data_IF_388099105787
#
_entry.id   IF_388099105787
#
_cell.length_a   1.000
_cell.length_b   1.000
_cell.length_c   1.000
_cell.angle_alpha   90.00
_cell.angle_beta   90.00
_cell.angle_gamma   90.00
#
_symmetry.space_group_name_H-M   'P 1'
#
loop_
_entity.id
_entity.type
_entity.pdbx_description
1 polymer ?
2 water ?
#
# COMPACT_ATOMS: atom_id res chain seq x y z
N UNK A 1 -25.82 -12.81 -26.63
CA UNK A 1 -25.88 -12.79 -25.17
C UNK A 1 -25.54 -11.42 -24.62
N UNK A 2 -25.87 -11.20 -23.35
CA UNK A 2 -25.63 -9.92 -22.72
C UNK A 2 -25.50 -10.09 -21.20
N UNK A 3 -25.11 -9.04 -20.51
CA UNK A 3 -25.03 -9.06 -19.06
C UNK A 3 -25.44 -7.71 -18.45
N UNK A 4 -25.99 -7.76 -17.24
CA UNK A 4 -26.35 -6.54 -16.51
C UNK A 4 -25.16 -6.09 -15.67
N UNK A 5 -25.35 -5.06 -14.86
CA UNK A 5 -24.28 -4.56 -14.02
C UNK A 5 -23.13 -4.23 -14.95
N UNK A 6 -23.47 -3.78 -16.16
CA UNK A 6 -22.50 -3.42 -17.17
C UNK A 6 -22.02 -2.00 -16.92
N UNK A 7 -20.79 -1.89 -16.46
CA UNK A 7 -20.21 -0.61 -16.14
C UNK A 7 -18.90 -0.49 -16.90
N UNK A 8 -19.00 -0.55 -18.22
CA UNK A 8 -17.87 -0.43 -19.12
C UNK A 8 -18.20 0.52 -20.25
N UNK A 9 -17.23 1.31 -20.67
CA UNK A 9 -17.47 2.26 -21.76
C UNK A 9 -16.18 2.82 -22.30
N UNK A 10 -16.19 3.21 -23.56
CA UNK A 10 -15.07 3.90 -24.17
C UNK A 10 -15.47 5.33 -24.55
N UNK A 11 -16.65 5.73 -24.10
CA UNK A 11 -17.20 7.05 -24.38
C UNK A 11 -16.41 8.14 -23.67
N UNK A 12 -16.22 9.27 -24.35
CA UNK A 12 -15.43 10.37 -23.81
C UNK A 12 -15.77 10.72 -22.36
N UNK A 13 -17.05 10.89 -22.06
CA UNK A 13 -17.45 11.35 -20.72
C UNK A 13 -18.34 10.37 -19.97
N UNK A 14 -18.12 9.07 -20.21
CA UNK A 14 -18.78 8.02 -19.45
C UNK A 14 -18.45 8.14 -17.96
N UNK A 15 -19.48 8.02 -17.12
CA UNK A 15 -19.29 8.01 -15.66
C UNK A 15 -20.17 6.96 -15.01
N UNK A 16 -19.59 6.14 -14.14
CA UNK A 16 -20.35 5.15 -13.39
C UNK A 16 -20.20 5.40 -11.90
N UNK A 17 -21.33 5.37 -11.18
CA UNK A 17 -21.35 5.64 -9.75
C UNK A 17 -21.93 4.48 -8.98
N UNK A 18 -21.58 4.36 -7.70
CA UNK A 18 -22.09 3.30 -6.85
C UNK A 18 -21.28 3.19 -5.57
N UNK A 19 -21.62 2.24 -4.71
CA UNK A 19 -20.90 2.03 -3.47
C UNK A 19 -20.91 3.26 -2.57
N UNK A 20 -19.86 3.39 -1.76
CA UNK A 20 -19.78 4.51 -0.80
C UNK A 20 -19.37 5.83 -1.43
N UNK A 21 -20.18 6.33 -2.35
CA UNK A 21 -19.98 7.65 -2.92
C UNK A 21 -18.93 7.71 -4.03
N UNK A 22 -18.65 6.59 -4.69
CA UNK A 22 -17.62 6.57 -5.73
C UNK A 22 -18.20 6.84 -7.12
N UNK A 23 -17.46 7.58 -7.95
CA UNK A 23 -17.76 7.67 -9.38
C UNK A 23 -16.48 7.40 -10.15
N UNK A 24 -16.57 6.52 -11.15
CA UNK A 24 -15.44 6.21 -12.02
C UNK A 24 -15.69 6.86 -13.38
N UNK A 25 -14.76 7.69 -13.82
CA UNK A 25 -14.94 8.50 -15.02
C UNK A 25 -13.88 8.21 -16.08
N UNK A 26 -14.31 8.11 -17.34
CA UNK A 26 -13.37 7.84 -18.43
C UNK A 26 -12.60 9.13 -18.66
N UNK A 27 -13.34 10.23 -18.72
CA UNK A 27 -12.78 11.57 -18.72
C UNK A 27 -11.70 11.76 -19.77
N UNK A 28 -12.02 11.47 -21.03
CA UNK A 28 -11.05 11.61 -22.11
C UNK A 28 -11.03 13.06 -22.60
N UNK A 29 -10.81 13.99 -21.68
CA UNK A 29 -10.89 15.42 -22.02
C UNK A 29 -9.94 15.88 -23.11
N UNK A 30 -8.79 15.22 -23.22
CA UNK A 30 -7.81 15.61 -24.23
C UNK A 30 -7.74 14.69 -25.42
N UNK A 31 -8.83 13.96 -25.70
CA UNK A 31 -8.83 12.98 -26.78
C UNK A 31 -8.62 13.65 -28.14
N UNK A 32 -8.87 14.96 -28.21
CA UNK A 32 -8.67 15.75 -29.42
C UNK A 32 -7.20 15.82 -29.80
N UNK A 33 -6.34 15.68 -28.81
CA UNK A 33 -4.92 15.89 -28.97
C UNK A 33 -4.20 14.66 -29.52
N UNK A 34 -4.96 13.63 -29.88
CA UNK A 34 -4.33 12.42 -30.38
C UNK A 34 -5.24 11.45 -31.09
N UNK A 35 -4.72 10.25 -31.30
CA UNK A 35 -5.42 9.19 -32.00
C UNK A 35 -5.36 7.92 -31.14
N UNK A 36 -6.45 7.16 -31.12
CA UNK A 36 -6.53 5.98 -30.29
C UNK A 36 -7.82 5.94 -29.49
N UNK A 37 -7.74 5.48 -28.24
CA UNK A 37 -8.95 5.28 -27.45
C UNK A 37 -8.66 5.16 -25.97
N UNK A 38 -9.69 5.38 -25.17
CA UNK A 38 -9.60 5.14 -23.75
C UNK A 38 -10.90 4.50 -23.30
N UNK A 39 -10.79 3.47 -22.48
CA UNK A 39 -11.95 2.78 -21.92
C UNK A 39 -11.76 2.62 -20.42
N UNK A 40 -12.89 2.46 -19.73
CA UNK A 40 -12.85 2.12 -18.31
C UNK A 40 -13.80 0.97 -18.08
N UNK A 41 -13.48 0.19 -17.06
CA UNK A 41 -14.30 -0.94 -16.62
C UNK A 41 -14.35 -0.91 -15.11
N UNK A 42 -15.55 -0.83 -14.56
CA UNK A 42 -15.70 -0.93 -13.12
C UNK A 42 -15.97 -2.36 -12.73
N UNK A 43 -15.13 -2.89 -11.85
CA UNK A 43 -15.36 -4.23 -11.34
C UNK A 43 -16.38 -4.17 -10.23
N UNK A 44 -16.13 -3.25 -9.29
CA UNK A 44 -16.83 -3.28 -8.02
C UNK A 44 -16.79 -1.91 -7.36
N UNK A 45 -17.95 -1.44 -6.91
CA UNK A 45 -18.03 -0.26 -6.05
C UNK A 45 -18.77 -0.60 -4.76
N UNK A 46 -18.04 -0.62 -3.65
CA UNK A 46 -18.62 -0.83 -2.33
C UNK A 46 -17.99 0.12 -1.31
N UNK A 47 -17.43 -0.42 -0.24
CA UNK A 47 -16.64 0.41 0.66
C UNK A 47 -15.35 0.79 -0.05
N UNK A 48 -14.97 -0.01 -1.05
CA UNK A 48 -13.83 0.28 -1.89
C UNK A 48 -14.19 0.31 -3.38
N UNK A 49 -13.35 0.92 -4.19
CA UNK A 49 -13.56 0.95 -5.63
C UNK A 49 -12.54 0.08 -6.36
N UNK A 50 -13.00 -0.78 -7.25
CA UNK A 50 -12.12 -1.61 -8.05
C UNK A 50 -12.47 -1.44 -9.51
N UNK A 51 -11.49 -1.13 -10.35
CA UNK A 51 -11.77 -0.74 -11.72
C UNK A 51 -10.49 -0.72 -12.51
N UNK A 52 -10.61 -0.66 -13.82
CA UNK A 52 -9.43 -0.50 -14.63
C UNK A 52 -9.67 0.40 -15.84
N UNK A 53 -8.61 1.07 -16.28
CA UNK A 53 -8.65 1.89 -17.48
C UNK A 53 -7.74 1.24 -18.51
N UNK A 54 -8.22 1.14 -19.74
CA UNK A 54 -7.43 0.55 -20.80
C UNK A 54 -7.37 1.55 -21.93
N UNK A 55 -6.17 1.78 -22.45
CA UNK A 55 -6.03 2.81 -23.45
C UNK A 55 -4.88 2.61 -24.42
N UNK A 56 -5.00 3.31 -25.55
CA UNK A 56 -3.96 3.37 -26.55
C UNK A 56 -4.00 4.76 -27.16
N UNK A 57 -2.90 5.50 -27.05
CA UNK A 57 -2.83 6.86 -27.54
C UNK A 57 -1.55 7.10 -28.33
N UNK A 58 -1.69 7.70 -29.51
CA UNK A 58 -0.54 8.18 -30.27
C UNK A 58 -0.81 9.60 -30.75
N UNK A 59 0.23 10.31 -31.19
CA UNK A 59 0.09 11.70 -31.55
C UNK A 59 0.03 12.60 -30.31
N UNK A 60 0.12 13.91 -30.52
CA UNK A 60 0.09 14.84 -29.42
C UNK A 60 1.06 14.42 -28.33
N UNK A 61 2.27 14.11 -28.76
CA UNK A 61 3.35 13.65 -27.88
C UNK A 61 3.36 14.36 -26.51
N UNK A 62 3.13 15.65 -26.51
CA UNK A 62 3.33 16.44 -25.30
C UNK A 62 2.05 16.82 -24.56
N UNK A 63 0.95 16.18 -24.95
CA UNK A 63 -0.37 16.50 -24.41
C UNK A 63 -1.05 15.34 -23.71
N UNK A 64 -1.48 15.59 -22.48
CA UNK A 64 -2.35 14.65 -21.77
C UNK A 64 -3.57 14.38 -22.64
N UNK A 65 -3.95 13.10 -22.76
CA UNK A 65 -5.12 12.74 -23.54
C UNK A 65 -6.35 12.56 -22.66
N UNK A 66 -6.17 12.28 -21.38
CA UNK A 66 -7.28 11.94 -20.50
C UNK A 66 -6.85 11.91 -19.07
N UNK A 67 -7.84 11.86 -18.17
CA UNK A 67 -7.59 11.53 -16.78
C UNK A 67 -8.68 10.59 -16.26
N UNK A 68 -8.66 9.33 -16.73
CA UNK A 68 -9.64 8.40 -16.19
C UNK A 68 -9.38 8.23 -14.70
N UNK A 69 -10.41 8.31 -13.88
CA UNK A 69 -10.21 8.40 -12.43
C UNK A 69 -11.37 7.88 -11.64
N UNK A 70 -11.10 7.57 -10.37
CA UNK A 70 -12.14 7.36 -9.38
C UNK A 70 -12.10 8.53 -8.42
N UNK A 71 -13.26 8.92 -7.92
CA UNK A 71 -13.37 10.03 -7.00
C UNK A 71 -14.56 9.82 -6.09
N UNK A 72 -14.63 10.62 -5.03
CA UNK A 72 -15.73 10.51 -4.08
C UNK A 72 -16.61 11.74 -4.16
N UNK A 73 -17.89 11.56 -3.87
CA UNK A 73 -18.83 12.66 -3.89
C UNK A 73 -18.58 13.55 -2.69
N UNK A 74 -18.72 14.85 -2.90
CA UNK A 74 -18.53 15.83 -1.85
C UNK A 74 -19.71 16.82 -1.91
N UNK A 75 -20.88 16.37 -1.45
CA UNK A 75 -22.10 17.19 -1.54
C UNK A 75 -21.90 18.50 -0.78
N UNK A 76 -21.28 18.43 0.40
CA UNK A 76 -21.00 19.62 1.19
C UNK A 76 -19.51 19.92 1.27
N UNK A 77 -19.10 21.05 0.71
CA UNK A 77 -17.69 21.41 0.71
C UNK A 77 -17.30 21.93 2.09
N UNK A 78 -16.12 21.53 2.56
CA UNK A 78 -15.64 21.96 3.88
C UNK A 78 -14.26 22.58 3.80
N UNK A 79 -13.96 23.44 4.76
CA UNK A 79 -12.67 24.10 4.86
C UNK A 79 -11.59 23.09 5.21
N UNK A 80 -10.43 23.19 4.54
CA UNK A 80 -9.34 22.24 4.77
C UNK A 80 -9.00 22.11 6.25
N UNK A 81 -8.88 23.24 6.93
CA UNK A 81 -8.42 23.25 8.32
C UNK A 81 -9.46 22.66 9.28
N UNK A 82 -10.72 22.59 8.83
CA UNK A 82 -11.81 22.03 9.65
C UNK A 82 -11.97 20.53 9.45
N UNK A 83 -11.43 20.03 8.35
CA UNK A 83 -11.47 18.61 8.08
C UNK A 83 -10.50 17.85 8.99
N UNK A 84 -11.02 16.82 9.68
CA UNK A 84 -10.22 16.03 10.60
C UNK A 84 -9.23 15.11 9.90
N UNK A 85 -9.69 14.41 8.87
CA UNK A 85 -8.82 13.45 8.19
C UNK A 85 -9.34 13.19 6.79
N UNK A 86 -8.43 12.85 5.89
CA UNK A 86 -8.79 12.51 4.53
C UNK A 86 -8.07 11.22 4.17
N UNK A 87 -8.40 10.13 4.90
CA UNK A 87 -7.68 8.87 4.69
C UNK A 87 -7.91 8.35 3.28
N UNK A 88 -6.94 7.57 2.79
CA UNK A 88 -7.08 6.93 1.49
C UNK A 88 -6.16 5.71 1.43
N UNK A 89 -6.56 4.73 0.63
CA UNK A 89 -5.68 3.59 0.32
C UNK A 89 -5.76 3.31 -1.17
N UNK A 90 -4.65 2.86 -1.74
CA UNK A 90 -4.61 2.57 -3.16
C UNK A 90 -3.75 1.34 -3.41
N UNK A 91 -4.29 0.41 -4.18
CA UNK A 91 -3.56 -0.79 -4.56
C UNK A 91 -3.74 -0.95 -6.07
N UNK A 92 -2.65 -0.86 -6.82
CA UNK A 92 -2.78 -0.79 -8.27
C UNK A 92 -1.57 -1.38 -8.99
N UNK A 93 -1.72 -1.57 -10.30
CA UNK A 93 -0.63 -2.02 -11.15
C UNK A 93 -0.81 -1.43 -12.55
N UNK A 94 0.29 -1.30 -13.29
CA UNK A 94 0.22 -0.87 -14.68
C UNK A 94 0.84 -1.94 -15.56
N UNK A 95 0.20 -2.20 -16.69
CA UNK A 95 0.78 -3.07 -17.73
C UNK A 95 0.64 -2.36 -19.07
N UNK A 96 1.41 -2.80 -20.06
CA UNK A 96 1.36 -2.19 -21.38
C UNK A 96 2.77 -2.02 -21.92
N UNK A 97 2.94 -1.14 -22.90
CA UNK A 97 4.28 -0.87 -23.42
C UNK A 97 4.42 0.57 -23.88
N UNK A 98 5.65 1.07 -23.78
CA UNK A 98 5.95 2.43 -24.19
C UNK A 98 5.07 3.43 -23.42
N UNK A 99 4.87 3.16 -22.13
CA UNK A 99 4.01 4.00 -21.30
C UNK A 99 4.59 5.38 -21.04
N UNK A 100 3.87 6.40 -21.49
CA UNK A 100 4.15 7.78 -21.11
C UNK A 100 2.91 8.32 -20.41
N UNK A 101 2.91 8.20 -19.08
CA UNK A 101 1.72 8.42 -18.29
C UNK A 101 2.14 8.50 -16.84
N UNK A 102 1.20 8.89 -15.97
CA UNK A 102 1.45 8.88 -14.53
C UNK A 102 0.30 8.21 -13.80
N UNK A 103 0.49 8.02 -12.50
CA UNK A 103 -0.58 7.59 -11.61
C UNK A 103 -0.58 8.58 -10.46
N UNK A 104 -1.69 9.24 -10.21
CA UNK A 104 -1.69 10.32 -9.22
C UNK A 104 -3.07 10.62 -8.63
N UNK A 105 -3.06 11.04 -7.37
CA UNK A 105 -4.20 11.73 -6.75
C UNK A 105 -4.26 13.15 -7.30
N UNK A 106 -5.45 13.72 -7.31
CA UNK A 106 -5.66 15.09 -7.77
C UNK A 106 -6.79 15.68 -6.94
N UNK A 107 -6.53 16.83 -6.33
CA UNK A 107 -7.54 17.55 -5.55
C UNK A 107 -7.46 19.01 -5.88
N UNK A 108 -8.62 19.65 -5.94
CA UNK A 108 -8.66 21.09 -6.11
C UNK A 108 -9.26 21.73 -4.87
N UNK A 109 -8.76 22.91 -4.54
CA UNK A 109 -9.32 23.72 -3.46
C UNK A 109 -9.52 25.15 -3.96
N UNK A 110 -10.49 25.84 -3.37
CA UNK A 110 -10.67 27.27 -3.62
C UNK A 110 -11.34 27.93 -2.42
N UNK A 111 -11.23 29.25 -2.32
CA UNK A 111 -11.88 30.01 -1.24
C UNK A 111 -13.38 30.13 -1.49
N UNK A 112 -13.78 29.80 -2.71
CA UNK A 112 -15.17 29.77 -3.11
C UNK A 112 -15.69 28.33 -3.09
N UNK A 113 -16.60 28.00 -2.16
CA UNK A 113 -17.09 26.62 -2.04
C UNK A 113 -17.91 26.18 -3.24
N UNK A 114 -18.39 27.13 -4.04
CA UNK A 114 -19.15 26.80 -5.23
C UNK A 114 -18.32 26.89 -6.50
N UNK A 115 -17.00 26.98 -6.32
CA UNK A 115 -16.09 26.94 -7.47
C UNK A 115 -16.35 25.64 -8.25
N UNK A 116 -16.23 25.70 -9.56
CA UNK A 116 -16.26 24.47 -10.37
C UNK A 116 -15.25 23.47 -9.82
N UNK A 117 -15.58 22.18 -9.87
CA UNK A 117 -14.79 21.20 -9.13
C UNK A 117 -13.58 20.63 -9.87
N UNK A 118 -13.37 21.05 -11.12
CA UNK A 118 -12.28 20.53 -11.94
C UNK A 118 -11.14 21.55 -12.08
N UNK A 119 -11.20 22.61 -11.28
CA UNK A 119 -10.10 23.57 -11.19
C UNK A 119 -10.22 24.28 -9.85
N UNK A 120 -9.27 25.15 -9.53
CA UNK A 120 -9.30 25.83 -8.26
C UNK A 120 -8.23 26.88 -8.08
N UNK A 121 -8.18 27.48 -6.89
CA UNK A 121 -7.11 28.37 -6.52
C UNK A 121 -5.83 27.54 -6.44
N UNK A 122 -5.98 26.30 -5.97
CA UNK A 122 -4.85 25.40 -5.82
C UNK A 122 -5.19 24.03 -6.35
N UNK A 123 -4.14 23.31 -6.75
CA UNK A 123 -4.26 21.89 -7.09
C UNK A 123 -3.19 21.16 -6.32
N UNK A 124 -3.59 20.06 -5.68
CA UNK A 124 -2.67 19.22 -4.94
C UNK A 124 -2.63 17.89 -5.65
N UNK A 125 -1.45 17.46 -6.08
CA UNK A 125 -1.29 16.15 -6.71
C UNK A 125 -0.36 15.30 -5.85
N UNK A 126 -0.63 14.01 -5.78
CA UNK A 126 0.25 13.07 -5.12
C UNK A 126 0.52 11.96 -6.14
N UNK A 127 1.73 11.94 -6.69
CA UNK A 127 2.07 11.00 -7.77
C UNK A 127 2.66 9.74 -7.20
N UNK A 128 2.00 8.60 -7.45
CA UNK A 128 2.52 7.30 -7.02
C UNK A 128 3.38 6.65 -8.10
N UNK A 129 3.34 7.20 -9.31
CA UNK A 129 4.10 6.64 -10.42
C UNK A 129 4.19 7.58 -11.59
N UNK A 130 5.25 7.38 -12.36
CA UNK A 130 5.55 8.21 -13.50
C UNK A 130 6.28 7.35 -14.53
N UNK A 131 5.82 7.37 -15.79
CA UNK A 131 6.45 6.57 -16.85
C UNK A 131 6.92 7.46 -18.00
N UNK A 132 8.13 7.18 -18.49
CA UNK A 132 8.74 7.99 -19.52
C UNK A 132 9.15 9.38 -19.07
N UNK A 133 9.26 10.28 -20.03
CA UNK A 133 9.73 11.63 -19.77
C UNK A 133 8.60 12.58 -19.37
N UNK A 134 7.65 12.10 -18.58
CA UNK A 134 6.53 12.94 -18.16
C UNK A 134 6.69 13.28 -16.68
N UNK A 135 6.30 14.48 -16.29
CA UNK A 135 6.45 14.90 -14.91
C UNK A 135 5.48 16.00 -14.56
N UNK A 136 5.51 16.45 -13.29
CA UNK A 136 4.60 17.51 -12.88
C UNK A 136 5.00 18.85 -13.47
N UNK A 137 4.11 19.84 -13.37
CA UNK A 137 4.48 21.17 -13.83
C UNK A 137 5.22 21.89 -12.70
N UNK A 138 5.86 23.01 -13.01
CA UNK A 138 6.52 23.79 -11.99
C UNK A 138 7.96 23.35 -11.82
N UNK A 139 8.59 23.76 -10.73
CA UNK A 139 9.98 23.42 -10.54
C UNK A 139 10.21 22.76 -9.17
N UNK A 140 11.20 21.87 -9.10
CA UNK A 140 11.45 21.13 -7.89
C UNK A 140 11.74 22.08 -6.74
N UNK A 141 11.15 21.79 -5.60
CA UNK A 141 11.29 22.61 -4.40
C UNK A 141 12.17 21.90 -3.39
N UNK A 142 12.48 20.64 -3.69
CA UNK A 142 13.29 19.82 -2.81
C UNK A 142 12.53 18.61 -2.33
N UNK A 143 13.13 17.88 -1.40
CA UNK A 143 12.50 16.68 -0.84
C UNK A 143 11.86 17.02 0.49
N UNK A 144 10.74 16.37 0.79
CA UNK A 144 10.02 16.64 2.03
C UNK A 144 9.63 15.31 2.66
N UNK A 145 9.41 15.32 3.97
CA UNK A 145 8.94 14.13 4.66
C UNK A 145 7.49 14.32 5.10
N UNK A 146 6.61 13.47 4.60
CA UNK A 146 5.22 13.49 5.02
C UNK A 146 4.87 12.11 5.61
N UNK A 147 4.46 12.09 6.87
CA UNK A 147 4.17 10.83 7.56
C UNK A 147 5.20 9.74 7.32
N UNK A 148 6.48 10.09 7.50
CA UNK A 148 7.56 9.12 7.44
C UNK A 148 8.02 8.68 6.07
N UNK A 149 7.47 9.27 5.01
CA UNK A 149 7.86 8.92 3.64
C UNK A 149 8.36 10.14 2.88
N UNK A 150 9.34 9.94 2.00
CA UNK A 150 9.91 11.04 1.23
C UNK A 150 9.08 11.34 0.01
N UNK A 151 8.98 12.62 -0.32
CA UNK A 151 8.37 13.06 -1.56
C UNK A 151 9.21 14.19 -2.13
N UNK A 152 9.30 14.24 -3.46
CA UNK A 152 9.89 15.39 -4.10
C UNK A 152 8.75 16.36 -4.39
N UNK A 153 8.83 17.58 -3.88
CA UNK A 153 7.76 18.54 -4.02
C UNK A 153 8.01 19.44 -5.24
N UNK A 154 7.04 19.51 -6.13
CA UNK A 154 7.09 20.46 -7.23
C UNK A 154 6.08 21.56 -7.01
N UNK A 155 6.37 22.74 -7.56
CA UNK A 155 5.48 23.88 -7.41
C UNK A 155 5.50 24.74 -8.66
N UNK A 156 4.33 24.97 -9.24
CA UNK A 156 4.24 25.81 -10.41
C UNK A 156 2.87 26.43 -10.59
N UNK A 157 2.70 27.14 -11.71
CA UNK A 157 1.48 27.86 -12.01
C UNK A 157 0.84 27.34 -13.28
N UNK A 158 -0.48 27.30 -13.28
CA UNK A 158 -1.26 27.11 -14.48
C UNK A 158 -2.18 28.31 -14.40
N UNK A 159 -1.97 29.30 -15.27
CA UNK A 159 -2.76 30.50 -15.17
C UNK A 159 -2.68 31.00 -13.74
N UNK A 160 -3.83 31.29 -13.14
CA UNK A 160 -3.87 31.78 -11.78
C UNK A 160 -3.84 30.64 -10.75
N UNK A 161 -3.93 29.41 -11.23
CA UNK A 161 -3.96 28.26 -10.35
C UNK A 161 -2.55 27.87 -9.93
N UNK A 162 -2.34 27.74 -8.61
CA UNK A 162 -1.07 27.22 -8.08
C UNK A 162 -1.15 25.70 -7.90
N UNK A 163 -0.13 24.99 -8.36
CA UNK A 163 -0.14 23.54 -8.34
C UNK A 163 1.00 22.98 -7.53
N UNK A 164 0.69 22.21 -6.49
CA UNK A 164 1.72 21.50 -5.73
C UNK A 164 1.67 20.03 -6.07
N UNK A 165 2.80 19.45 -6.50
CA UNK A 165 2.88 18.02 -6.79
C UNK A 165 3.91 17.28 -5.92
N UNK A 166 3.42 16.34 -5.13
CA UNK A 166 4.30 15.51 -4.32
C UNK A 166 4.56 14.24 -5.10
N UNK A 167 5.80 13.99 -5.49
CA UNK A 167 6.11 12.82 -6.33
C UNK A 167 6.93 11.80 -5.55
N UNK A 168 6.47 10.56 -5.50
CA UNK A 168 7.22 9.48 -4.87
C UNK A 168 8.50 9.22 -5.64
N UNK A 169 9.62 8.97 -4.93
CA UNK A 169 10.93 8.77 -5.54
C UNK A 169 11.02 7.46 -6.31
N UNK A 170 10.13 6.52 -6.01
CA UNK A 170 10.00 5.32 -6.83
C UNK A 170 8.55 4.90 -6.88
N UNK A 171 8.21 3.98 -7.78
CA UNK A 171 6.81 3.57 -7.94
C UNK A 171 6.25 3.03 -6.62
N UNK A 172 5.03 3.43 -6.26
CA UNK A 172 4.39 2.96 -5.04
C UNK A 172 3.05 2.34 -5.44
N UNK A 173 3.03 1.04 -5.66
CA UNK A 173 1.84 0.34 -6.18
C UNK A 173 0.88 0.03 -5.06
N UNK A 174 1.35 0.20 -3.84
CA UNK A 174 0.55 -0.13 -2.68
C UNK A 174 0.76 0.92 -1.61
N UNK A 175 -0.25 1.78 -1.41
CA UNK A 175 -0.11 2.91 -0.51
C UNK A 175 -1.31 3.14 0.37
N UNK A 176 -1.05 3.78 1.51
CA UNK A 176 -2.08 4.15 2.47
C UNK A 176 -1.62 5.47 3.08
N UNK A 177 -2.53 6.43 3.20
CA UNK A 177 -2.14 7.75 3.68
C UNK A 177 -3.33 8.59 4.12
N UNK A 178 -3.05 9.86 4.39
CA UNK A 178 -4.09 10.80 4.81
C UNK A 178 -3.70 12.12 4.17
N UNK A 179 -4.54 12.60 3.26
CA UNK A 179 -4.22 13.80 2.50
C UNK A 179 -4.13 15.02 3.40
N UNK A 180 -4.75 14.92 4.57
CA UNK A 180 -4.62 15.98 5.56
C UNK A 180 -3.15 16.26 5.92
N UNK A 181 -2.31 15.22 5.94
CA UNK A 181 -0.88 15.41 6.22
C UNK A 181 -0.19 16.31 5.20
N UNK A 182 -0.64 16.25 3.95
CA UNK A 182 -0.06 17.04 2.88
C UNK A 182 -0.52 18.48 2.97
N UNK A 183 -1.82 18.69 3.17
CA UNK A 183 -2.33 20.02 3.45
C UNK A 183 -1.64 20.64 4.67
N UNK A 184 -1.51 19.88 5.75
CA UNK A 184 -0.83 20.40 6.94
C UNK A 184 0.60 20.85 6.61
N UNK A 185 1.31 20.05 5.82
CA UNK A 185 2.65 20.45 5.42
C UNK A 185 2.63 21.79 4.67
N UNK A 186 1.77 21.90 3.66
CA UNK A 186 1.71 23.13 2.87
C UNK A 186 1.31 24.31 3.76
N UNK A 187 0.39 24.08 4.67
CA UNK A 187 -0.07 25.14 5.55
C UNK A 187 1.06 25.67 6.43
N UNK A 188 1.85 24.76 6.96
CA UNK A 188 2.88 25.10 7.95
C UNK A 188 4.26 25.43 7.36
N UNK A 189 4.46 25.11 6.08
CA UNK A 189 5.74 25.38 5.44
C UNK A 189 5.67 26.25 4.18
N UNK A 190 4.47 26.45 3.64
CA UNK A 190 4.32 27.11 2.34
C UNK A 190 3.29 28.24 2.33
N UNK A 191 2.76 28.57 3.50
CA UNK A 191 1.77 29.63 3.59
C UNK A 191 0.43 29.31 2.94
N UNK A 192 0.16 28.02 2.74
CA UNK A 192 -1.13 27.61 2.20
C UNK A 192 -2.24 28.02 3.16
N UNK A 193 -3.27 28.74 2.65
CA UNK A 193 -4.33 29.24 3.53
C UNK A 193 -5.39 28.18 3.80
N UNK A 194 -5.04 27.22 4.63
CA UNK A 194 -5.90 26.09 4.93
C UNK A 194 -7.20 26.52 5.59
N UNK A 195 -7.15 27.63 6.31
CA UNK A 195 -8.33 28.14 7.04
C UNK A 195 -9.37 28.74 6.13
N UNK A 196 -9.03 28.99 4.87
CA UNK A 196 -9.99 29.60 3.98
C UNK A 196 -10.20 28.88 2.64
N UNK A 197 -9.60 27.70 2.49
CA UNK A 197 -9.73 26.92 1.25
C UNK A 197 -10.64 25.71 1.45
N UNK A 198 -11.57 25.50 0.52
CA UNK A 198 -12.50 24.37 0.58
C UNK A 198 -12.02 23.23 -0.31
N UNK A 199 -12.18 21.98 0.14
CA UNK A 199 -11.82 20.85 -0.71
C UNK A 199 -12.93 20.60 -1.72
N UNK A 200 -12.61 20.79 -2.99
CA UNK A 200 -13.61 20.71 -4.06
C UNK A 200 -13.75 19.32 -4.67
N UNK A 201 -12.69 18.52 -4.59
CA UNK A 201 -12.65 17.22 -5.24
C UNK A 201 -11.53 16.36 -4.66
N UNK A 202 -11.60 15.06 -4.91
CA UNK A 202 -10.69 14.11 -4.30
C UNK A 202 -10.67 12.89 -5.23
N UNK A 203 -9.71 12.90 -6.14
CA UNK A 203 -9.65 11.95 -7.25
C UNK A 203 -8.35 11.15 -7.27
N UNK A 204 -8.39 10.02 -7.96
CA UNK A 204 -7.20 9.20 -8.18
C UNK A 204 -7.33 8.55 -9.57
N UNK A 205 -6.30 8.68 -10.42
CA UNK A 205 -6.34 8.02 -11.71
C UNK A 205 -5.02 8.10 -12.45
N UNK A 206 -5.09 8.14 -13.78
CA UNK A 206 -3.89 8.18 -14.60
C UNK A 206 -4.02 9.21 -15.70
N UNK A 207 -2.93 9.92 -15.96
CA UNK A 207 -2.87 10.84 -17.08
C UNK A 207 -1.97 10.25 -18.16
N UNK A 208 -2.57 9.69 -19.21
CA UNK A 208 -1.80 9.12 -20.33
C UNK A 208 -1.39 10.16 -21.37
N UNK A 209 -0.18 10.04 -21.90
CA UNK A 209 0.27 10.87 -23.02
C UNK A 209 0.27 10.05 -24.32
N UNK A 210 1.11 9.03 -24.35
CA UNK A 210 1.19 8.12 -25.50
C UNK A 210 1.54 6.74 -24.99
N UNK A 211 1.36 5.75 -25.85
CA UNK A 211 1.66 4.37 -25.51
C UNK A 211 0.40 3.53 -25.49
N UNK A 212 0.48 2.34 -24.93
CA UNK A 212 -0.71 1.54 -24.72
C UNK A 212 -0.62 0.85 -23.37
N UNK A 213 -1.66 1.02 -22.56
CA UNK A 213 -1.58 0.59 -21.17
C UNK A 213 -2.91 0.26 -20.54
N UNK A 214 -2.81 -0.47 -19.43
CA UNK A 214 -3.97 -0.77 -18.61
C UNK A 214 -3.59 -0.45 -17.19
N UNK A 215 -4.26 0.54 -16.61
CA UNK A 215 -4.16 0.78 -15.17
C UNK A 215 -5.21 -0.09 -14.48
N UNK A 216 -4.75 -1.04 -13.66
CA UNK A 216 -5.69 -1.80 -12.84
C UNK A 216 -5.67 -1.30 -11.42
N UNK A 217 -6.81 -0.78 -10.98
CA UNK A 217 -6.93 -0.37 -9.60
C UNK A 217 -7.62 -1.50 -8.85
N UNK A 218 -6.82 -2.36 -8.23
CA UNK A 218 -7.31 -3.49 -7.43
C UNK A 218 -8.27 -3.01 -6.35
N UNK A 219 -7.94 -1.86 -5.76
CA UNK A 219 -8.77 -1.31 -4.70
C UNK A 219 -8.38 0.13 -4.43
N UNK A 220 -9.38 0.96 -4.17
CA UNK A 220 -9.15 2.34 -3.77
C UNK A 220 -10.25 2.75 -2.80
N UNK A 221 -9.85 3.50 -1.77
CA UNK A 221 -10.78 4.05 -0.79
C UNK A 221 -10.37 5.48 -0.51
N UNK A 222 -11.33 6.30 -0.10
CA UNK A 222 -11.02 7.66 0.26
C UNK A 222 -12.23 8.21 0.95
N UNK A 223 -12.04 9.09 1.90
CA UNK A 223 -13.15 9.76 2.55
C UNK A 223 -12.69 11.04 3.21
N UNK A 224 -13.65 11.92 3.47
CA UNK A 224 -13.37 13.18 4.15
C UNK A 224 -14.14 13.14 5.48
N UNK A 225 -13.41 13.18 6.59
CA UNK A 225 -14.04 13.00 7.89
C UNK A 225 -14.03 14.24 8.75
N UNK A 226 -15.18 14.51 9.37
CA UNK A 226 -15.38 15.63 10.30
C UNK A 226 -14.83 16.96 9.79
N UNK B 1 -30.34 -13.82 8.51
CA UNK B 1 -29.74 -13.62 7.19
C UNK B 1 -28.31 -14.16 7.13
N UNK B 2 -27.74 -14.17 5.93
CA UNK B 2 -26.41 -14.70 5.72
C UNK B 2 -25.77 -13.98 4.53
N UNK B 3 -24.46 -14.16 4.39
CA UNK B 3 -23.74 -13.59 3.26
C UNK B 3 -22.73 -14.59 2.70
N UNK B 4 -22.51 -14.52 1.39
CA UNK B 4 -21.52 -15.38 0.73
C UNK B 4 -20.16 -14.67 0.76
N UNK B 5 -19.14 -15.34 0.24
CA UNK B 5 -17.78 -14.80 0.27
C UNK B 5 -17.32 -14.54 1.71
N UNK B 6 -17.66 -15.46 2.61
CA UNK B 6 -17.35 -15.32 4.03
C UNK B 6 -16.00 -15.94 4.34
N UNK B 7 -15.06 -15.11 4.77
CA UNK B 7 -13.72 -15.55 5.09
C UNK B 7 -13.22 -14.90 6.38
N UNK B 8 -13.96 -15.13 7.46
CA UNK B 8 -13.62 -14.63 8.80
C UNK B 8 -13.66 -15.79 9.80
N UNK B 9 -12.77 -15.77 10.79
CA UNK B 9 -12.79 -16.77 11.84
C UNK B 9 -11.98 -16.34 13.05
N UNK B 10 -12.36 -16.85 14.21
CA UNK B 10 -11.58 -16.63 15.44
C UNK B 10 -10.98 -17.94 15.95
N UNK B 11 -11.11 -19.01 15.19
CA UNK B 11 -10.54 -20.30 15.58
C UNK B 11 -9.02 -20.22 15.62
N UNK B 12 -8.43 -20.89 16.61
CA UNK B 12 -6.98 -20.89 16.82
C UNK B 12 -6.14 -21.04 15.55
N UNK B 13 -6.48 -22.01 14.72
CA UNK B 13 -5.67 -22.30 13.53
C UNK B 13 -6.44 -22.12 12.23
N UNK B 14 -7.34 -21.14 12.21
CA UNK B 14 -8.11 -20.84 11.01
C UNK B 14 -7.15 -20.41 9.89
N UNK B 15 -7.42 -20.86 8.67
CA UNK B 15 -6.64 -20.48 7.51
C UNK B 15 -7.59 -20.30 6.31
N UNK B 16 -7.41 -19.21 5.56
CA UNK B 16 -8.14 -18.99 4.32
C UNK B 16 -7.14 -18.76 3.19
N UNK B 17 -7.39 -19.35 2.03
CA UNK B 17 -6.46 -19.21 0.90
C UNK B 17 -7.16 -18.69 -0.35
N UNK B 18 -6.40 -18.06 -1.25
CA UNK B 18 -6.98 -17.51 -2.46
C UNK B 18 -5.99 -16.68 -3.25
N UNK B 19 -6.45 -16.12 -4.37
CA UNK B 19 -5.62 -15.27 -5.22
C UNK B 19 -4.33 -15.95 -5.66
N UNK B 20 -3.31 -15.14 -5.91
CA UNK B 20 -2.02 -15.69 -6.35
C UNK B 20 -1.33 -16.43 -5.22
N UNK B 21 -1.88 -17.58 -4.82
CA UNK B 21 -1.25 -18.43 -3.85
C UNK B 21 -1.09 -17.85 -2.46
N UNK B 22 -2.01 -16.97 -2.06
CA UNK B 22 -2.01 -16.38 -0.72
C UNK B 22 -2.76 -17.22 0.30
N UNK B 23 -2.25 -17.25 1.52
CA UNK B 23 -2.96 -17.87 2.65
C UNK B 23 -2.92 -16.92 3.83
N UNK B 24 -4.10 -16.65 4.41
CA UNK B 24 -4.18 -15.86 5.63
C UNK B 24 -4.52 -16.77 6.82
N UNK B 25 -3.65 -16.75 7.83
CA UNK B 25 -3.75 -17.67 8.96
C UNK B 25 -3.93 -16.89 10.25
N UNK B 26 -4.79 -17.42 11.13
CA UNK B 26 -5.03 -16.82 12.44
C UNK B 26 -3.84 -17.14 13.34
N UNK B 27 -3.42 -18.40 13.33
CA UNK B 27 -2.18 -18.82 13.99
C UNK B 27 -2.03 -18.35 15.44
N UNK B 28 -3.04 -18.57 16.27
CA UNK B 28 -2.93 -18.21 17.68
C UNK B 28 -2.19 -19.32 18.44
N UNK B 29 -0.91 -19.52 18.10
CA UNK B 29 -0.09 -20.58 18.69
C UNK B 29 0.17 -20.34 20.18
N UNK B 30 0.07 -19.09 20.62
CA UNK B 30 0.35 -18.73 22.01
C UNK B 30 -0.88 -18.41 22.83
N UNK B 31 -2.03 -18.90 22.40
CA UNK B 31 -3.29 -18.74 23.12
C UNK B 31 -3.13 -19.09 24.60
N UNK B 32 -2.44 -20.21 24.85
CA UNK B 32 -2.25 -20.76 26.19
C UNK B 32 -1.80 -19.72 27.21
N UNK B 33 -0.99 -18.77 26.76
CA UNK B 33 -0.24 -17.88 27.65
C UNK B 33 -1.06 -16.72 28.18
N UNK B 34 -2.30 -16.59 27.69
CA UNK B 34 -3.11 -15.45 28.07
C UNK B 34 -4.61 -15.66 27.98
N UNK B 35 -5.34 -14.55 28.12
CA UNK B 35 -6.79 -14.57 28.07
C UNK B 35 -7.30 -13.59 27.01
N UNK B 36 -8.25 -14.02 26.20
CA UNK B 36 -8.78 -13.17 25.14
C UNK B 36 -9.09 -13.93 23.87
N UNK B 37 -8.90 -13.27 22.73
CA UNK B 37 -9.25 -13.85 21.44
C UNK B 37 -8.42 -13.26 20.32
N UNK B 38 -8.38 -13.97 19.21
CA UNK B 38 -7.78 -13.45 17.99
C UNK B 38 -8.67 -13.85 16.83
N UNK B 39 -8.95 -12.90 15.94
CA UNK B 39 -9.73 -13.21 14.75
C UNK B 39 -9.03 -12.67 13.52
N UNK B 40 -9.31 -13.28 12.37
CA UNK B 40 -8.88 -12.72 11.10
C UNK B 40 -10.08 -12.60 10.19
N UNK B 41 -10.03 -11.60 9.32
CA UNK B 41 -11.04 -11.38 8.29
C UNK B 41 -10.34 -11.12 6.97
N UNK B 42 -10.62 -11.93 5.95
CA UNK B 42 -10.06 -11.70 4.62
C UNK B 42 -10.99 -10.81 3.79
N UNK B 43 -10.47 -9.68 3.32
CA UNK B 43 -11.21 -8.77 2.44
C UNK B 43 -11.13 -9.27 1.01
N UNK B 44 -9.92 -9.48 0.54
CA UNK B 44 -9.68 -9.82 -0.85
C UNK B 44 -8.35 -10.55 -1.01
N UNK B 45 -8.36 -11.63 -1.77
CA UNK B 45 -7.13 -12.27 -2.21
C UNK B 45 -7.20 -12.37 -3.73
N UNK B 46 -6.41 -11.55 -4.41
CA UNK B 46 -6.25 -11.70 -5.85
C UNK B 46 -4.76 -11.57 -6.18
N UNK B 47 -4.40 -10.53 -6.94
CA UNK B 47 -3.00 -10.21 -7.16
C UNK B 47 -2.33 -9.76 -5.86
N UNK B 48 -3.12 -9.11 -5.01
CA UNK B 48 -2.66 -8.64 -3.72
C UNK B 48 -3.53 -9.25 -2.61
N UNK B 49 -3.06 -9.21 -1.37
CA UNK B 49 -3.82 -9.70 -0.22
C UNK B 49 -4.27 -8.57 0.69
N UNK B 50 -5.55 -8.55 1.02
CA UNK B 50 -6.10 -7.54 1.90
C UNK B 50 -6.90 -8.21 3.01
N UNK B 51 -6.52 -7.94 4.25
CA UNK B 51 -7.12 -8.65 5.36
C UNK B 51 -6.90 -7.86 6.63
N UNK B 52 -7.54 -8.27 7.71
CA UNK B 52 -7.21 -7.69 9.00
C UNK B 52 -7.29 -8.69 10.15
N UNK B 53 -6.52 -8.42 11.19
CA UNK B 53 -6.53 -9.25 12.38
C UNK B 53 -7.05 -8.42 13.53
N UNK B 54 -8.04 -8.94 14.24
CA UNK B 54 -8.58 -8.25 15.39
C UNK B 54 -8.36 -9.10 16.64
N UNK B 55 -7.91 -8.45 17.71
CA UNK B 55 -7.57 -9.23 18.90
C UNK B 55 -7.63 -8.44 20.20
N UNK B 56 -7.74 -9.19 21.28
CA UNK B 56 -7.66 -8.63 22.62
C UNK B 56 -6.95 -9.65 23.49
N UNK B 57 -5.82 -9.25 24.08
CA UNK B 57 -5.03 -10.17 24.88
C UNK B 57 -4.61 -9.57 26.22
N UNK B 58 -4.71 -10.38 27.27
CA UNK B 58 -4.29 -9.98 28.60
C UNK B 58 -3.55 -11.16 29.22
N UNK B 59 -2.81 -10.92 30.30
CA UNK B 59 -2.02 -11.98 30.93
C UNK B 59 -0.78 -12.33 30.11
N UNK B 60 0.10 -13.13 30.69
CA UNK B 60 1.33 -13.51 30.03
C UNK B 60 1.96 -12.29 29.37
N UNK B 61 2.14 -11.24 30.16
CA UNK B 61 2.71 -9.95 29.72
C UNK B 61 3.89 -10.09 28.74
N UNK B 62 4.79 -11.02 29.05
CA UNK B 62 6.00 -11.20 28.25
C UNK B 62 5.91 -12.32 27.21
N UNK B 63 4.71 -12.82 26.96
CA UNK B 63 4.53 -13.91 25.99
C UNK B 63 3.75 -13.48 24.75
N UNK B 64 4.26 -13.89 23.58
CA UNK B 64 3.55 -13.69 22.32
C UNK B 64 2.34 -14.62 22.28
N UNK B 65 1.17 -14.10 21.92
CA UNK B 65 -0.05 -14.91 21.89
C UNK B 65 -0.33 -15.52 20.53
N UNK B 66 0.27 -14.97 19.48
CA UNK B 66 -0.07 -15.39 18.13
C UNK B 66 0.80 -14.68 17.09
N UNK B 67 0.68 -15.13 15.85
CA UNK B 67 1.26 -14.42 14.71
C UNK B 67 0.31 -14.57 13.53
N UNK B 68 -0.84 -13.89 13.60
CA UNK B 68 -1.73 -13.92 12.44
C UNK B 68 -0.97 -13.30 11.29
N UNK B 69 -1.08 -13.88 10.10
CA UNK B 69 -0.24 -13.47 8.99
C UNK B 69 -0.81 -13.87 7.64
N UNK B 70 -0.28 -13.22 6.60
CA UNK B 70 -0.47 -13.64 5.22
C UNK B 70 0.88 -14.19 4.75
N UNK B 71 0.86 -15.19 3.87
CA UNK B 71 2.10 -15.73 3.32
C UNK B 71 1.80 -16.25 1.93
N UNK B 72 2.83 -16.64 1.19
CA UNK B 72 2.63 -17.14 -0.17
C UNK B 72 3.00 -18.61 -0.25
N UNK B 73 2.36 -19.32 -1.19
CA UNK B 73 2.67 -20.73 -1.43
C UNK B 73 4.08 -20.84 -2.01
N UNK B 74 4.82 -21.85 -1.56
CA UNK B 74 6.15 -22.09 -2.10
C UNK B 74 6.21 -23.56 -2.52
N UNK B 75 5.62 -23.88 -3.69
CA UNK B 75 5.54 -25.23 -4.26
C UNK B 75 6.89 -25.96 -4.27
N UNK B 76 7.88 -25.35 -4.90
CA UNK B 76 9.22 -25.90 -4.94
C UNK B 76 10.19 -25.01 -4.17
N UNK B 77 10.82 -25.56 -3.14
CA UNK B 77 11.80 -24.81 -2.36
C UNK B 77 13.06 -24.60 -3.18
N UNK B 78 13.55 -23.36 -3.20
CA UNK B 78 14.75 -23.01 -3.93
C UNK B 78 15.82 -22.39 -3.04
N UNK B 79 17.06 -22.57 -3.46
CA UNK B 79 18.21 -22.06 -2.74
C UNK B 79 18.18 -20.54 -2.74
N UNK B 80 18.48 -19.94 -1.59
CA UNK B 80 18.45 -18.49 -1.45
C UNK B 80 19.25 -17.82 -2.57
N UNK B 81 20.48 -18.27 -2.75
CA UNK B 81 21.39 -17.67 -3.73
C UNK B 81 20.92 -17.78 -5.19
N UNK B 82 20.13 -18.80 -5.49
CA UNK B 82 19.61 -18.99 -6.84
C UNK B 82 18.41 -18.09 -7.16
N UNK B 83 17.70 -17.64 -6.13
CA UNK B 83 16.52 -16.81 -6.33
C UNK B 83 16.91 -15.43 -6.83
N UNK B 84 16.29 -15.01 -7.93
CA UNK B 84 16.57 -13.73 -8.56
C UNK B 84 16.11 -12.55 -7.73
N UNK B 85 14.85 -12.58 -7.31
CA UNK B 85 14.34 -11.53 -6.42
C UNK B 85 13.18 -12.00 -5.58
N UNK B 86 12.92 -11.26 -4.50
CA UNK B 86 11.85 -11.55 -3.58
C UNK B 86 11.11 -10.26 -3.26
N UNK B 87 10.49 -9.64 -4.28
CA UNK B 87 9.83 -8.35 -4.08
C UNK B 87 8.63 -8.47 -3.15
N UNK B 88 8.36 -7.42 -2.39
CA UNK B 88 7.18 -7.36 -1.56
C UNK B 88 6.75 -5.90 -1.41
N UNK B 89 5.45 -5.68 -1.27
CA UNK B 89 4.93 -4.37 -0.91
C UNK B 89 3.96 -4.58 0.23
N UNK B 90 3.87 -3.59 1.10
CA UNK B 90 3.00 -3.66 2.26
C UNK B 90 2.41 -2.29 2.55
N UNK B 91 1.11 -2.25 2.82
CA UNK B 91 0.47 -1.02 3.21
C UNK B 91 -0.53 -1.39 4.30
N UNK B 92 -0.34 -0.83 5.49
CA UNK B 92 -1.05 -1.31 6.67
C UNK B 92 -1.23 -0.19 7.70
N UNK B 93 -2.04 -0.46 8.71
CA UNK B 93 -2.26 0.49 9.80
C UNK B 93 -2.64 -0.32 11.04
N UNK B 94 -2.41 0.24 12.23
CA UNK B 94 -2.80 -0.40 13.47
C UNK B 94 -3.64 0.58 14.25
N UNK B 95 -4.72 0.09 14.84
CA UNK B 95 -5.56 0.89 15.72
C UNK B 95 -5.77 0.05 16.95
N UNK B 96 -6.02 0.69 18.08
CA UNK B 96 -6.33 -0.05 19.27
C UNK B 96 -5.90 0.67 20.53
N UNK B 97 -5.94 -0.03 21.64
CA UNK B 97 -5.53 0.55 22.92
C UNK B 97 -4.45 -0.30 23.59
N UNK B 98 -3.48 0.38 24.18
CA UNK B 98 -2.37 -0.23 24.89
C UNK B 98 -1.68 -1.33 24.07
N UNK B 99 -1.45 -1.04 22.80
CA UNK B 99 -0.82 -2.03 21.93
C UNK B 99 0.57 -2.39 22.43
N UNK B 100 0.78 -3.68 22.67
CA UNK B 100 2.11 -4.23 22.84
C UNK B 100 2.23 -5.37 21.83
N UNK B 101 2.83 -5.07 20.69
CA UNK B 101 2.84 -5.98 19.55
C UNK B 101 3.86 -5.48 18.55
N UNK B 102 4.08 -6.27 17.49
CA UNK B 102 4.89 -5.81 16.38
C UNK B 102 4.20 -6.04 15.05
N UNK B 103 4.83 -5.56 13.97
CA UNK B 103 4.42 -5.84 12.60
C UNK B 103 5.68 -6.28 11.90
N UNK B 104 5.68 -7.48 11.33
CA UNK B 104 6.94 -8.01 10.82
C UNK B 104 6.78 -9.08 9.75
N UNK B 105 7.72 -9.10 8.80
CA UNK B 105 7.91 -10.23 7.90
C UNK B 105 8.60 -11.33 8.67
N UNK B 106 8.33 -12.58 8.32
CA UNK B 106 9.00 -13.71 8.94
C UNK B 106 9.29 -14.73 7.85
N UNK B 107 10.55 -15.15 7.77
CA UNK B 107 10.98 -16.18 6.82
C UNK B 107 11.92 -17.17 7.49
N UNK B 108 11.72 -18.45 7.20
CA UNK B 108 12.62 -19.49 7.66
C UNK B 108 13.36 -20.10 6.48
N UNK B 109 14.61 -20.48 6.71
CA UNK B 109 15.43 -21.16 5.72
C UNK B 109 16.11 -22.36 6.37
N UNK B 110 16.38 -23.40 5.58
CA UNK B 110 17.10 -24.57 6.08
C UNK B 110 17.87 -25.26 4.95
N UNK B 111 18.95 -25.94 5.28
CA UNK B 111 19.73 -26.69 4.29
C UNK B 111 18.92 -27.85 3.74
N UNK B 112 17.97 -28.32 4.55
CA UNK B 112 17.08 -29.41 4.14
C UNK B 112 15.80 -28.87 3.51
N UNK B 113 15.63 -29.06 2.18
CA UNK B 113 14.45 -28.55 1.48
C UNK B 113 13.14 -29.17 1.97
N UNK B 114 13.22 -30.29 2.68
CA UNK B 114 12.04 -30.94 3.25
C UNK B 114 11.75 -30.55 4.72
N UNK B 115 12.57 -29.66 5.26
CA UNK B 115 12.38 -29.15 6.62
C UNK B 115 10.95 -28.63 6.78
N UNK B 116 10.37 -28.76 7.97
CA UNK B 116 9.07 -28.12 8.24
C UNK B 116 9.19 -26.61 7.99
N UNK B 117 8.08 -25.99 7.62
CA UNK B 117 8.12 -24.62 7.14
C UNK B 117 7.90 -23.56 8.23
N UNK B 118 7.72 -23.99 9.47
CA UNK B 118 7.50 -23.06 10.58
C UNK B 118 8.74 -22.94 11.47
N UNK B 119 9.85 -23.51 11.04
CA UNK B 119 11.12 -23.33 11.72
C UNK B 119 12.25 -23.60 10.71
N UNK B 120 13.50 -23.50 11.13
CA UNK B 120 14.61 -23.76 10.22
C UNK B 120 16.00 -23.62 10.80
N UNK B 121 17.01 -23.66 9.94
CA UNK B 121 18.39 -23.40 10.38
C UNK B 121 18.47 -21.93 10.76
N UNK B 122 17.83 -21.09 9.96
CA UNK B 122 17.81 -19.64 10.17
C UNK B 122 16.38 -19.12 10.15
N UNK B 123 16.15 -18.01 10.83
CA UNK B 123 14.90 -17.25 10.72
C UNK B 123 15.26 -15.79 10.44
N UNK B 124 14.63 -15.19 9.44
CA UNK B 124 14.84 -13.79 9.09
C UNK B 124 13.56 -13.02 9.35
N UNK B 125 13.64 -11.97 10.16
CA UNK B 125 12.50 -11.09 10.44
C UNK B 125 12.82 -9.67 10.00
N UNK B 126 11.83 -9.00 9.43
CA UNK B 126 11.93 -7.61 9.06
C UNK B 126 10.76 -6.88 9.70
N UNK B 127 11.05 -6.13 10.76
CA UNK B 127 10.05 -5.44 11.57
C UNK B 127 9.73 -4.06 11.04
N UNK B 128 8.46 -3.82 10.70
CA UNK B 128 8.05 -2.52 10.17
C UNK B 128 7.50 -1.68 11.29
N UNK B 129 7.24 -2.29 12.43
CA UNK B 129 6.73 -1.56 13.59
C UNK B 129 6.86 -2.33 14.87
N UNK B 130 6.88 -1.58 15.96
CA UNK B 130 7.03 -2.14 17.28
C UNK B 130 6.21 -1.25 18.21
N UNK B 131 5.31 -1.83 18.99
CA UNK B 131 4.52 -1.07 19.96
C UNK B 131 4.79 -1.58 21.35
N UNK B 132 5.10 -0.68 22.26
CA UNK B 132 5.41 -1.06 23.64
C UNK B 132 6.85 -1.46 23.85
N UNK B 133 7.13 -1.98 25.05
CA UNK B 133 8.47 -2.43 25.46
C UNK B 133 8.84 -3.77 24.83
N UNK B 134 8.55 -3.92 23.54
CA UNK B 134 8.64 -5.20 22.84
C UNK B 134 9.76 -5.09 21.81
N UNK B 135 10.48 -6.19 21.58
CA UNK B 135 11.55 -6.18 20.60
C UNK B 135 12.03 -7.58 20.21
N UNK B 136 12.97 -7.63 19.26
CA UNK B 136 13.46 -8.92 18.76
C UNK B 136 14.29 -9.66 19.81
N UNK B 137 14.49 -10.94 19.59
CA UNK B 137 15.38 -11.71 20.45
C UNK B 137 16.84 -11.46 20.05
N UNK B 138 17.76 -11.79 20.96
CA UNK B 138 19.18 -11.68 20.68
C UNK B 138 19.75 -10.30 20.97
N UNK B 139 20.97 -10.04 20.50
CA UNK B 139 21.60 -8.76 20.80
C UNK B 139 21.80 -7.85 19.58
N UNK B 140 21.66 -6.55 19.81
CA UNK B 140 21.80 -5.57 18.74
C UNK B 140 23.20 -5.68 18.16
N UNK B 141 23.28 -5.65 16.84
CA UNK B 141 24.55 -5.73 16.16
C UNK B 141 24.94 -4.37 15.60
N UNK B 142 24.06 -3.40 15.80
CA UNK B 142 24.28 -2.08 15.24
C UNK B 142 23.26 -1.79 14.16
N UNK B 143 23.44 -0.67 13.46
CA UNK B 143 22.55 -0.27 12.38
C UNK B 143 23.24 -0.59 11.07
N UNK B 144 22.45 -0.94 10.06
CA UNK B 144 22.99 -1.29 8.74
C UNK B 144 22.14 -0.60 7.68
N UNK B 145 22.68 -0.45 6.48
CA UNK B 145 21.95 0.20 5.40
C UNK B 145 21.59 -0.80 4.29
N UNK B 146 20.30 -1.06 4.11
CA UNK B 146 19.87 -1.95 3.05
C UNK B 146 19.05 -1.18 2.02
N UNK B 147 19.56 -1.13 0.79
CA UNK B 147 18.85 -0.44 -0.28
C UNK B 147 18.55 1.02 0.09
N UNK B 148 19.51 1.67 0.74
CA UNK B 148 19.40 3.09 1.06
C UNK B 148 18.51 3.41 2.26
N UNK B 149 18.19 2.41 3.08
CA UNK B 149 17.37 2.62 4.27
C UNK B 149 18.04 1.99 5.48
N UNK B 150 17.90 2.64 6.63
CA UNK B 150 18.54 2.17 7.84
C UNK B 150 17.70 1.12 8.59
N UNK B 151 18.37 0.08 9.06
CA UNK B 151 17.75 -0.95 9.92
C UNK B 151 18.66 -1.20 11.10
N UNK B 152 18.08 -1.49 12.26
CA UNK B 152 18.87 -1.98 13.38
C UNK B 152 18.85 -3.51 13.34
N UNK B 153 20.03 -4.11 13.34
CA UNK B 153 20.12 -5.55 13.19
C UNK B 153 20.31 -6.25 14.53
N UNK B 154 19.50 -7.29 14.76
CA UNK B 154 19.60 -8.13 15.94
C UNK B 154 19.93 -9.56 15.56
N UNK B 155 20.71 -10.23 16.40
CA UNK B 155 21.10 -11.62 16.13
C UNK B 155 21.08 -12.44 17.41
N UNK B 156 20.31 -13.51 17.42
CA UNK B 156 20.21 -14.36 18.59
C UNK B 156 19.94 -15.81 18.23
N UNK B 157 19.81 -16.64 19.25
CA UNK B 157 19.47 -18.04 19.04
C UNK B 157 18.13 -18.33 19.67
N UNK B 158 17.32 -19.12 18.98
CA UNK B 158 16.18 -19.77 19.60
C UNK B 158 16.49 -21.27 19.54
N UNK B 159 17.06 -21.78 20.61
CA UNK B 159 17.63 -23.12 20.57
C UNK B 159 18.70 -23.17 19.50
N UNK B 160 18.61 -24.15 18.61
CA UNK B 160 19.60 -24.33 17.55
C UNK B 160 19.42 -23.32 16.41
N UNK B 161 18.20 -22.78 16.29
CA UNK B 161 17.86 -21.86 15.21
C UNK B 161 18.52 -20.49 15.42
N UNK B 162 19.12 -19.98 14.35
CA UNK B 162 19.73 -18.66 14.36
C UNK B 162 18.77 -17.61 13.81
N UNK B 163 18.60 -16.51 14.55
CA UNK B 163 17.55 -15.57 14.23
C UNK B 163 18.09 -14.17 13.97
N UNK B 164 17.97 -13.71 12.73
CA UNK B 164 18.33 -12.35 12.33
C UNK B 164 17.07 -11.49 12.21
N UNK B 165 17.02 -10.39 12.97
CA UNK B 165 15.91 -9.44 12.88
C UNK B 165 16.40 -8.03 12.49
N UNK B 166 15.86 -7.51 11.40
CA UNK B 166 16.10 -6.13 10.97
C UNK B 166 14.91 -5.32 11.43
N UNK B 167 15.17 -4.32 12.27
CA UNK B 167 14.11 -3.47 12.82
C UNK B 167 14.17 -2.06 12.23
N UNK B 168 13.07 -1.60 11.63
CA UNK B 168 12.96 -0.22 11.18
C UNK B 168 13.04 0.76 12.37
N UNK B 169 13.82 1.85 12.25
CA UNK B 169 13.95 2.79 13.36
C UNK B 169 12.68 3.64 13.56
N UNK B 170 11.82 3.68 12.54
CA UNK B 170 10.52 4.35 12.64
C UNK B 170 9.41 3.41 12.19
N UNK B 171 8.19 3.68 12.61
CA UNK B 171 7.06 2.87 12.16
C UNK B 171 6.84 3.06 10.65
N UNK B 172 7.00 1.99 9.88
CA UNK B 172 6.83 2.04 8.43
C UNK B 172 5.49 1.42 8.00
N UNK B 173 4.48 2.26 7.80
CA UNK B 173 3.14 1.79 7.43
C UNK B 173 3.01 1.48 5.94
N UNK B 174 3.92 2.03 5.14
CA UNK B 174 3.97 1.74 3.71
C UNK B 174 5.38 1.35 3.36
N UNK B 175 5.58 0.15 2.83
CA UNK B 175 6.94 -0.27 2.48
C UNK B 175 6.95 -1.04 1.17
N UNK B 176 8.01 -0.85 0.41
CA UNK B 176 8.25 -1.61 -0.80
C UNK B 176 9.71 -2.04 -0.72
N UNK B 177 9.99 -3.32 -0.97
CA UNK B 177 11.36 -3.78 -0.95
C UNK B 177 11.59 -5.13 -1.60
N UNK B 178 12.79 -5.66 -1.38
CA UNK B 178 13.17 -6.95 -1.95
C UNK B 178 13.90 -7.70 -0.87
N UNK B 179 13.29 -8.78 -0.39
CA UNK B 179 13.89 -9.54 0.71
C UNK B 179 15.26 -10.10 0.35
N UNK B 180 15.52 -10.25 -0.95
CA UNK B 180 16.81 -10.73 -1.39
C UNK B 180 17.93 -9.79 -0.95
N UNK B 181 17.62 -8.49 -0.86
CA UNK B 181 18.60 -7.53 -0.34
C UNK B 181 19.05 -7.84 1.09
N UNK B 182 18.15 -8.34 1.92
CA UNK B 182 18.50 -8.70 3.29
C UNK B 182 19.34 -9.99 3.36
N UNK B 183 18.97 -11.02 2.61
CA UNK B 183 19.80 -12.22 2.51
C UNK B 183 21.19 -11.88 1.93
N UNK B 184 21.24 -11.02 0.93
CA UNK B 184 22.53 -10.64 0.37
C UNK B 184 23.43 -10.00 1.42
N UNK B 185 22.86 -9.10 2.22
CA UNK B 185 23.61 -8.49 3.32
C UNK B 185 24.16 -9.55 4.30
N UNK B 186 23.31 -10.48 4.72
CA UNK B 186 23.72 -11.53 5.65
C UNK B 186 24.80 -12.40 5.02
N UNK B 187 24.64 -12.65 3.72
CA UNK B 187 25.61 -13.47 3.00
C UNK B 187 26.99 -12.81 2.98
N UNK B 188 27.03 -11.50 2.74
CA UNK B 188 28.29 -10.82 2.49
C UNK B 188 28.94 -10.21 3.73
N UNK B 189 28.21 -10.19 4.83
CA UNK B 189 28.69 -9.52 6.04
C UNK B 189 28.64 -10.39 7.28
N UNK B 190 27.87 -11.48 7.23
CA UNK B 190 27.63 -12.30 8.41
C UNK B 190 27.85 -13.80 8.16
N UNK B 191 28.40 -14.14 7.01
CA UNK B 191 28.70 -15.54 6.72
C UNK B 191 27.48 -16.42 6.55
N UNK B 192 26.34 -15.82 6.23
CA UNK B 192 25.14 -16.60 5.97
C UNK B 192 25.33 -17.45 4.72
N UNK B 193 25.12 -18.78 4.85
CA UNK B 193 25.37 -19.71 3.74
C UNK B 193 24.22 -19.71 2.72
N UNK B 194 24.13 -18.63 1.95
CA UNK B 194 23.05 -18.45 0.99
C UNK B 194 23.02 -19.47 -0.14
N UNK B 195 24.16 -20.06 -0.46
CA UNK B 195 24.17 -21.05 -1.55
C UNK B 195 23.75 -22.45 -1.06
N UNK B 196 23.51 -22.57 0.24
CA UNK B 196 23.12 -23.86 0.79
C UNK B 196 21.79 -23.84 1.56
N UNK B 197 21.13 -22.69 1.57
CA UNK B 197 19.87 -22.53 2.32
C UNK B 197 18.66 -22.40 1.40
N UNK B 198 17.59 -23.12 1.73
CA UNK B 198 16.33 -23.07 0.99
C UNK B 198 15.33 -22.14 1.70
N UNK B 199 14.62 -21.31 0.94
CA UNK B 199 13.58 -20.47 1.53
C UNK B 199 12.33 -21.31 1.77
N UNK B 200 11.99 -21.50 3.05
CA UNK B 200 10.88 -22.38 3.45
C UNK B 200 9.53 -21.68 3.53
N UNK B 201 9.54 -20.39 3.92
CA UNK B 201 8.32 -19.62 4.08
C UNK B 201 8.56 -18.14 3.84
N UNK B 202 7.49 -17.40 3.55
CA UNK B 202 7.57 -15.98 3.25
C UNK B 202 6.29 -15.34 3.80
N UNK B 203 6.35 -14.83 5.03
CA UNK B 203 5.15 -14.38 5.75
C UNK B 203 5.21 -12.92 6.18
N UNK B 204 4.03 -12.36 6.43
CA UNK B 204 3.89 -11.01 6.98
C UNK B 204 2.69 -10.92 7.93
N UNK B 205 2.89 -10.43 9.14
CA UNK B 205 1.80 -10.29 10.08
C UNK B 205 2.16 -9.52 11.35
N UNK B 206 1.48 -9.84 12.44
CA UNK B 206 1.73 -9.18 13.71
C UNK B 206 1.85 -10.17 14.85
N UNK B 207 2.74 -9.89 15.78
CA UNK B 207 2.88 -10.70 17.00
C UNK B 207 2.40 -9.89 18.19
N UNK B 208 1.20 -10.18 18.69
CA UNK B 208 0.67 -9.42 19.82
C UNK B 208 1.06 -10.06 21.16
N UNK B 209 1.35 -9.22 22.15
CA UNK B 209 1.54 -9.66 23.52
C UNK B 209 0.27 -9.37 24.32
N UNK B 210 -0.05 -8.09 24.45
CA UNK B 210 -1.23 -7.65 25.21
C UNK B 210 -1.84 -6.41 24.59
N UNK B 211 -3.10 -6.17 24.94
CA UNK B 211 -3.78 -4.96 24.52
C UNK B 211 -5.03 -5.30 23.74
N UNK B 212 -5.50 -4.35 22.96
CA UNK B 212 -6.69 -4.52 22.18
C UNK B 212 -6.46 -3.84 20.83
N UNK B 213 -6.40 -4.61 19.76
CA UNK B 213 -5.99 -4.02 18.50
C UNK B 213 -6.51 -4.62 17.23
N UNK B 214 -6.30 -3.86 16.16
CA UNK B 214 -6.66 -4.27 14.81
C UNK B 214 -5.54 -3.89 13.86
N UNK B 215 -4.89 -4.90 13.29
CA UNK B 215 -3.94 -4.67 12.21
C UNK B 215 -4.74 -4.66 10.93
N UNK B 216 -4.70 -3.56 10.19
CA UNK B 216 -5.31 -3.52 8.88
C UNK B 216 -4.25 -3.67 7.79
N UNK B 217 -4.28 -4.79 7.09
CA UNK B 217 -3.40 -4.96 5.95
C UNK B 217 -4.20 -4.51 4.73
N UNK B 218 -4.12 -3.21 4.43
CA UNK B 218 -4.87 -2.66 3.32
C UNK B 218 -4.48 -3.40 2.06
N UNK B 219 -3.20 -3.72 1.94
CA UNK B 219 -2.74 -4.49 0.79
C UNK B 219 -1.33 -5.02 1.01
N UNK B 220 -1.07 -6.23 0.53
CA UNK B 220 0.23 -6.86 0.68
C UNK B 220 0.50 -7.69 -0.56
N UNK B 221 1.72 -7.62 -1.09
CA UNK B 221 2.14 -8.51 -2.17
C UNK B 221 3.50 -9.06 -1.82
N UNK B 222 3.82 -10.21 -2.41
CA UNK B 222 5.14 -10.81 -2.29
C UNK B 222 5.26 -11.95 -3.30
N UNK B 223 6.46 -12.21 -3.76
CA UNK B 223 6.70 -13.35 -4.62
C UNK B 223 8.16 -13.74 -4.59
N UNK B 224 8.43 -14.97 -5.03
CA UNK B 224 9.78 -15.44 -5.20
C UNK B 224 9.96 -15.59 -6.71
N UNK B 225 10.82 -14.77 -7.29
CA UNK B 225 11.10 -14.84 -8.72
C UNK B 225 12.47 -15.46 -8.98
#
# INVERSE_FOLDING_TARGET
EAEAEFQTSCEQYAVFSGGNGYSVSNNLWGQSAGSGFGCITVNSLNSAASWHADWQWSGGQNNVKSYPNVQIAIPQKRIVNSIGSMPTTASWSYTGSNLRADVAYDLFTASNPNHVTYSGDYELMIWLARYGDIGPIGSAQGTVTINGQSWTLYYGFNGAMQVYSFVAPSTVTNWSGDVKNFFNYLRDNKGYPASSQYVLSYQFGTEPFTGSGTLNVNSWTASINV
EAEAEFQTSCEQYAVFSGGNGYSVSNNLWGQSAGSGFGCITVNSLNSAASWHADWQWSGGQNNVKSYPNVQIAIPQKRIVNSIGSMPTTASWSYTGSNLRADVAYDLFTASNPNHVTYSGDYELMIWLARYGDIGPIGSAQGTVTINGQSWTLYYGFNGAMQVYSFVAPSTVTNWSGDVKNFFNYLRDNKGYPASSQYVLSYQFGTEPFTGSGTLNVNSWTASINV
#
